data_IF_749452703416
#
_entry.id   IF_749452703416
#
_cell.length_a   1.000
_cell.length_b   1.000
_cell.length_c   1.000
_cell.angle_alpha   90.00
_cell.angle_beta   90.00
_cell.angle_gamma   90.00
#
_symmetry.space_group_name_H-M   'P 1'
#
loop_
_entity.id
_entity.type
_entity.pdbx_description
1 polymer ?
#
# COMPACT_ATOMS: atom_id res chain seq x y z
N UNK A 1 -13.75 48.84 -59.71
CA UNK A 1 -12.56 49.25 -60.43
C UNK A 1 -11.71 49.33 -59.30
N UNK A 2 -10.46 49.70 -59.07
CA UNK A 2 -9.50 48.21 -59.56
C UNK A 2 -9.19 48.00 -57.86
N UNK A 3 -8.41 46.57 -58.65
CA UNK A 3 -7.16 46.00 -58.25
C UNK A 3 -6.48 45.58 -56.72
N UNK A 4 -6.91 44.35 -56.76
CA UNK A 4 -5.73 43.16 -57.22
C UNK A 4 -4.31 43.37 -56.19
N UNK A 5 -3.76 42.70 -55.57
CA UNK A 5 -1.90 41.86 -55.33
C UNK A 5 -2.21 41.45 -54.16
N UNK A 6 -1.91 40.39 -54.58
CA UNK A 6 -0.82 39.34 -54.84
C UNK A 6 0.35 39.96 -53.47
N UNK A 7 0.22 38.52 -52.60
CA UNK A 7 1.46 38.98 -52.00
C UNK A 7 1.70 37.18 -51.27
N UNK A 8 2.06 36.85 -52.26
CA UNK A 8 2.75 35.20 -51.86
C UNK A 8 3.55 35.29 -50.98
N UNK A 9 3.74 34.94 -49.46
CA UNK A 9 4.92 34.40 -48.63
C UNK A 9 4.76 33.10 -48.31
N UNK A 10 5.15 32.66 -49.14
CA UNK A 10 5.05 31.29 -48.52
C UNK A 10 6.55 30.72 -47.70
N UNK A 11 6.22 30.60 -46.91
CA UNK A 11 7.03 30.49 -45.85
C UNK A 11 7.00 29.66 -45.30
N UNK A 12 7.90 27.89 -45.82
CA UNK A 12 7.81 26.56 -45.01
C UNK A 12 8.68 27.39 -44.07
N UNK A 13 8.09 27.04 -42.50
CA UNK A 13 8.59 26.55 -41.34
C UNK A 13 8.22 25.52 -41.42
N UNK A 14 9.46 24.61 -41.43
CA UNK A 14 9.85 23.50 -41.08
C UNK A 14 10.08 23.37 -39.69
N UNK A 15 8.94 23.34 -38.76
CA UNK A 15 8.99 23.05 -37.35
C UNK A 15 9.94 21.37 -36.79
N UNK A 16 10.74 21.15 -36.61
CA UNK A 16 11.46 20.69 -36.54
C UNK A 16 10.84 20.24 -35.02
N UNK A 17 9.72 19.32 -34.89
CA UNK A 17 8.97 18.79 -33.46
C UNK A 17 10.34 17.85 -32.87
N UNK A 18 11.43 17.87 -32.17
CA UNK A 18 12.02 17.05 -31.52
C UNK A 18 10.76 16.97 -30.48
N UNK A 19 10.54 15.61 -30.68
CA UNK A 19 9.81 14.87 -29.49
C UNK A 19 10.74 14.13 -28.39
N UNK A 20 11.02 15.71 -26.99
CA UNK A 20 11.50 15.02 -26.08
C UNK A 20 10.68 13.79 -25.69
N UNK A 21 11.20 12.69 -26.09
CA UNK A 21 10.64 11.30 -25.09
C UNK A 21 11.61 11.84 -23.64
N UNK A 22 10.55 12.28 -22.74
CA UNK A 22 11.11 12.17 -21.60
C UNK A 22 11.11 10.36 -21.03
N UNK A 23 11.84 9.95 -21.01
CA UNK A 23 12.38 8.68 -20.92
C UNK A 23 12.30 9.26 -19.23
N UNK A 24 10.96 8.80 -18.79
CA UNK A 24 11.00 8.20 -16.97
C UNK A 24 11.71 7.66 -16.41
N UNK A 25 13.15 7.46 -15.49
CA UNK A 25 13.51 6.76 -14.89
C UNK A 25 12.44 5.21 -14.33
N UNK A 26 12.16 4.87 -14.99
CA UNK A 26 11.81 3.86 -14.30
C UNK A 26 12.36 3.77 -12.72
N UNK A 27 11.88 3.65 -11.45
CA UNK A 27 11.96 3.76 -10.53
C UNK A 27 12.83 2.33 -9.84
N UNK A 28 14.13 2.28 -10.46
CA UNK A 28 14.68 1.13 -9.93
C UNK A 28 14.81 1.80 -8.19
N UNK A 29 13.29 0.58 -7.60
CA UNK A 29 13.69 0.36 -6.46
C UNK A 29 15.38 0.85 -5.75
N UNK A 30 15.33 1.71 -5.26
CA UNK A 30 16.99 1.49 -4.83
C UNK A 30 17.50 0.45 -3.86
N UNK A 31 18.98 0.22 -3.87
CA UNK A 31 19.48 -0.97 -3.48
C UNK A 31 19.07 -0.16 -1.65
N UNK A 32 18.60 1.14 -1.58
CA UNK A 32 18.54 1.54 0.02
C UNK A 32 17.03 0.75 0.44
N UNK A 33 15.95 1.04 -0.73
CA UNK A 33 14.80 0.49 -0.19
C UNK A 33 14.21 -0.70 0.21
N UNK A 34 15.48 -1.66 -0.82
CA UNK A 34 15.60 -3.04 -0.37
C UNK A 34 16.22 -3.08 1.11
N UNK A 35 17.79 -2.42 1.62
CA UNK A 35 18.60 -2.62 2.39
C UNK A 35 17.13 -2.46 3.94
N UNK A 36 16.03 -0.93 3.56
CA UNK A 36 15.45 -1.00 4.68
C UNK A 36 14.10 -1.89 4.38
N UNK A 37 13.23 -2.13 3.73
CA UNK A 37 13.23 -4.02 3.90
C UNK A 37 13.71 -4.99 4.52
N UNK A 38 14.95 -5.14 4.31
CA UNK A 38 16.39 -5.69 4.96
C UNK A 38 16.36 -5.67 6.66
N UNK A 39 16.64 -4.71 6.79
CA UNK A 39 16.67 -4.12 8.30
C UNK A 39 15.35 -4.01 8.63
N UNK A 40 14.25 -3.49 8.71
CA UNK A 40 12.65 -3.79 8.92
C UNK A 40 12.33 -5.27 9.25
N UNK A 41 13.52 -5.92 9.11
CA UNK A 41 13.11 -7.68 9.35
C UNK A 41 14.06 -8.28 10.18
N UNK A 42 15.00 -7.63 10.37
CA UNK A 42 16.33 -7.80 11.60
C UNK A 42 15.49 -7.33 12.57
N UNK A 43 15.02 -6.19 13.02
CA UNK A 43 14.39 -5.61 14.41
C UNK A 43 12.58 -5.56 14.51
N UNK A 44 12.49 -6.22 14.81
CA UNK A 44 10.86 -6.76 15.40
C UNK A 44 9.97 -5.04 15.45
N UNK A 45 10.51 -4.40 15.80
CA UNK A 45 10.00 -3.09 16.14
C UNK A 45 10.40 -1.98 15.27
N UNK A 46 11.65 -2.21 14.19
CA UNK A 46 11.83 -1.28 13.51
C UNK A 46 10.86 -1.62 12.00
N UNK A 47 10.30 -3.29 12.18
CA UNK A 47 9.31 -3.88 11.23
C UNK A 47 8.02 -3.20 11.45
N UNK A 48 7.65 -3.44 12.55
CA UNK A 48 6.25 -3.00 13.14
C UNK A 48 6.00 -1.69 12.82
N UNK A 49 6.79 -0.65 12.94
CA UNK A 49 7.31 0.78 12.62
C UNK A 49 6.83 0.97 11.04
N UNK A 50 7.16 0.12 10.76
CA UNK A 50 7.60 0.61 9.03
C UNK A 50 6.24 -0.03 8.45
N UNK A 51 5.85 -1.25 9.31
CA UNK A 51 4.48 -1.75 8.26
C UNK A 51 3.17 -0.89 9.19
N UNK A 52 3.83 -0.14 10.16
CA UNK A 52 2.26 0.90 10.45
C UNK A 52 2.70 2.44 9.31
N UNK A 53 3.83 2.65 8.82
CA UNK A 53 3.89 3.90 8.15
C UNK A 53 3.92 3.26 6.50
N UNK A 54 3.40 2.13 6.15
CA UNK A 54 2.95 1.75 5.03
C UNK A 54 1.41 1.36 5.02
N UNK A 55 0.59 1.51 6.05
CA UNK A 55 -0.93 1.05 6.12
C UNK A 55 -1.01 2.24 6.14
N UNK A 56 -0.75 3.52 6.63
CA UNK A 56 -0.58 5.49 6.56
C UNK A 56 -0.80 5.46 5.10
N UNK A 57 0.11 5.30 4.21
CA UNK A 57 -0.18 5.78 3.28
C UNK A 57 -0.29 4.61 1.81
N UNK A 58 -1.49 4.01 2.87
CA UNK A 58 -2.45 2.60 1.84
C UNK A 58 -1.75 1.38 1.05
N UNK A 59 -0.52 1.31 1.64
CA UNK A 59 0.26 -0.16 1.01
C UNK A 59 -0.12 -0.86 1.76
N UNK A 60 -1.25 -1.75 1.75
CA UNK A 60 -1.84 -2.49 2.71
C UNK A 60 -1.03 -4.07 2.57
N UNK A 61 -0.98 -4.35 1.56
CA UNK A 61 -0.21 -5.91 1.24
C UNK A 61 1.67 -5.59 1.42
N UNK A 62 2.24 -4.47 0.93
CA UNK A 62 3.31 -4.16 1.76
C UNK A 62 3.42 -4.10 3.20
N UNK A 63 2.39 -3.66 3.81
CA UNK A 63 2.39 -4.03 5.20
C UNK A 63 2.34 -5.35 5.65
N UNK A 64 1.21 -5.87 5.28
CA UNK A 64 1.45 -7.13 5.47
C UNK A 64 2.82 -7.92 5.55
N UNK A 65 3.27 -8.30 3.81
CA UNK A 65 4.34 -8.62 4.01
C UNK A 65 5.46 -7.90 4.74
N UNK A 66 5.72 -7.26 5.13
CA UNK A 66 6.31 -6.65 6.10
C UNK A 66 6.35 -7.00 7.58
N UNK A 67 4.49 -7.51 8.42
CA UNK A 67 4.29 -7.49 9.38
C UNK A 67 4.78 -9.67 9.43
N UNK A 68 4.21 -9.89 8.15
CA UNK A 68 4.69 -11.55 8.04
C UNK A 68 6.52 -11.86 8.79
N UNK A 69 7.34 -11.02 7.53
CA UNK A 69 9.00 -10.93 8.14
C UNK A 69 9.02 -11.10 9.94
N UNK A 70 8.52 -10.02 10.38
CA UNK A 70 8.56 -9.38 11.61
C UNK A 70 7.84 -10.87 12.37
N UNK A 71 6.67 -11.25 12.16
CA UNK A 71 6.40 -12.70 12.95
C UNK A 71 6.99 -14.03 12.52
N UNK A 72 7.90 -13.77 11.53
CA UNK A 72 9.04 -15.01 11.05
C UNK A 72 10.50 -14.95 12.39
N UNK A 73 10.50 -13.54 12.62
CA UNK A 73 11.49 -13.80 13.49
C UNK A 73 11.20 -13.35 14.76
N UNK A 74 9.92 -13.18 15.23
CA UNK A 74 9.46 -13.16 16.59
C UNK A 74 8.26 -13.42 16.67
N UNK A 75 7.60 -14.84 16.42
CA UNK A 75 6.27 -15.10 16.46
C UNK A 75 5.47 -15.15 17.25
N UNK A 76 5.86 -14.45 18.93
CA UNK A 76 5.08 -14.26 19.73
C UNK A 76 4.85 -12.50 20.16
N UNK A 77 5.35 -11.72 18.65
CA UNK A 77 5.04 -10.46 18.80
C UNK A 77 3.74 -9.95 18.78
N UNK A 78 3.01 -9.75 19.96
CA UNK A 78 1.90 -9.23 19.89
C UNK A 78 1.05 -7.97 19.25
N UNK A 79 2.07 -6.89 19.57
CA UNK A 79 1.50 -5.88 17.98
C UNK A 79 1.07 -6.08 16.75
N UNK A 80 2.73 -6.79 16.40
CA UNK A 80 2.58 -7.32 14.94
C UNK A 80 1.16 -7.88 14.62
N UNK A 81 1.10 -9.13 15.29
CA UNK A 81 -0.18 -9.96 15.21
C UNK A 81 -1.94 -9.44 15.30
N UNK A 82 -1.91 -8.55 16.09
CA UNK A 82 -2.67 -7.87 16.10
C UNK A 82 -2.86 -6.83 14.82
N UNK A 83 -1.96 -6.33 14.18
CA UNK A 83 -1.94 -5.58 13.03
C UNK A 83 -2.50 -6.17 11.99
N UNK A 84 -1.71 -7.47 11.73
CA UNK A 84 -1.85 -8.58 10.73
C UNK A 84 -2.91 -8.91 10.45
N UNK A 85 -3.89 -9.81 11.61
CA UNK A 85 -5.29 -9.52 11.74
C UNK A 85 -6.26 -9.03 11.34
N UNK A 86 -5.83 -7.29 11.55
CA UNK A 86 -6.82 -6.33 11.67
C UNK A 86 -6.32 -6.22 10.23
N UNK A 87 -5.23 -6.13 9.08
CA UNK A 87 -5.44 -5.91 7.82
C UNK A 87 -5.68 -6.97 6.71
N UNK A 88 -5.83 -8.19 7.48
CA UNK A 88 -6.70 -9.53 6.50
C UNK A 88 -7.98 -8.97 6.88
N UNK A 89 -8.48 -8.38 7.35
CA UNK A 89 -9.44 -8.43 7.27
C UNK A 89 -10.11 -6.95 6.58
N UNK A 90 -9.15 -5.73 6.32
CA UNK A 90 -9.44 -4.86 5.24
C UNK A 90 -8.79 -5.15 3.59
N UNK A 91 -8.57 -6.18 3.84
CA UNK A 91 -8.52 -6.95 2.46
C UNK A 91 -9.14 -8.29 1.99
N UNK A 92 -10.10 -8.03 2.79
CA UNK A 92 -11.89 -9.05 3.11
C UNK A 92 -11.15 -11.11 3.35
N UNK A 93 -9.85 -10.63 3.54
CA UNK A 93 -9.56 -12.65 4.05
C UNK A 93 -9.65 -12.44 5.62
N UNK A 94 -10.83 -12.96 5.55
CA UNK A 94 -11.84 -13.14 7.44
C UNK A 94 -12.03 -13.89 8.11
N UNK A 95 -11.27 -15.34 6.79
CA UNK A 95 -10.49 -16.69 7.55
C UNK A 95 -9.51 -16.40 7.92
N UNK A 96 -8.88 -15.89 7.20
CA UNK A 96 -7.16 -15.55 7.94
C UNK A 96 -6.99 -14.69 8.94
N UNK A 97 -7.77 -14.29 8.91
CA UNK A 97 -8.15 -12.92 10.12
C UNK A 97 -8.42 -13.43 11.46
N UNK A 98 -9.72 -14.26 11.13
CA UNK A 98 -10.37 -15.17 12.00
C UNK A 98 -9.00 -16.00 12.65
N UNK A 99 -8.24 -16.58 12.01
CA UNK A 99 -7.37 -17.63 12.53
C UNK A 99 -6.42 -16.88 13.20
N UNK A 100 -5.56 -15.69 12.68
CA UNK A 100 -4.81 -15.02 13.64
C UNK A 100 -5.62 -14.55 14.78
N UNK A 101 -6.82 -13.58 15.11
CA UNK A 101 -7.24 -12.72 16.33
C UNK A 101 -7.50 -14.33 16.96
N UNK A 102 -7.81 -15.71 16.53
CA UNK A 102 -8.18 -16.76 17.67
C UNK A 102 -6.74 -16.93 18.35
N UNK A 103 -5.48 -16.99 18.21
CA UNK A 103 -4.34 -16.83 18.73
C UNK A 103 -3.98 -15.26 19.65
N UNK A 104 -5.15 -14.55 19.87
CA UNK A 104 -5.05 -13.49 20.75
C UNK A 104 -5.61 -13.80 21.59
N UNK A 105 -5.50 -12.96 22.89
CA UNK A 105 -5.82 -12.95 23.90
C UNK A 105 -6.38 -11.36 24.18
N UNK A 106 -7.47 -10.53 23.95
CA UNK A 106 -8.17 -9.62 24.41
C UNK A 106 -7.41 -8.51 25.44
N UNK A 107 -7.22 -9.60 26.65
CA UNK A 107 -6.69 -9.04 27.42
C UNK A 107 -5.12 -8.52 27.97
N UNK A 108 -4.40 -9.31 26.83
CA UNK A 108 -3.10 -8.66 26.70
C UNK A 108 -3.41 -7.27 25.81
N UNK A 109 -4.27 -6.42 25.89
CA UNK A 109 -4.35 -5.20 24.99
C UNK A 109 -5.05 -4.35 25.37
N UNK A 110 -4.97 -3.26 25.22
CA UNK A 110 -6.11 -2.01 25.82
C UNK A 110 -6.81 -2.21 24.94
N UNK A 111 -8.20 -1.73 25.73
CA UNK A 111 -9.71 -2.25 25.29
C UNK A 111 -10.02 -1.48 24.09
N UNK A 112 -9.53 -0.18 23.88
CA UNK A 112 -9.53 0.48 21.93
C UNK A 112 -8.36 0.22 21.39
N UNK A 113 -7.41 -0.03 21.77
CA UNK A 113 -6.72 -0.98 20.41
C UNK A 113 -7.13 -2.02 19.97
N UNK A 114 -7.82 -2.92 21.21
CA UNK A 114 -8.41 -4.23 20.44
C UNK A 114 -9.39 -4.09 19.65
N UNK A 115 -10.75 -3.19 20.10
CA UNK A 115 -11.82 -2.65 19.04
C UNK A 115 -11.35 -2.11 17.74
N UNK A 116 -10.33 -1.00 17.87
CA UNK A 116 -9.78 -0.34 17.10
C UNK A 116 -9.55 -1.59 15.96
N UNK A 117 -8.87 -2.58 16.39
CA UNK A 117 -8.36 -3.94 15.60
C UNK A 117 -9.12 -4.60 14.60
N UNK A 118 -10.23 -4.82 15.39
CA UNK A 118 -11.44 -5.67 14.98
C UNK A 118 -12.76 -4.61 14.03
N UNK A 119 -12.24 -3.45 14.22
CA UNK A 119 -13.13 -2.34 13.26
C UNK A 119 -13.43 -3.02 12.16
N UNK A 120 -12.16 -2.84 11.48
CA UNK A 120 -12.48 -3.54 9.63
C UNK A 120 -13.11 -4.80 9.27
N UNK A 121 -13.23 -5.76 10.52
CA UNK A 121 -13.95 -6.92 10.32
C UNK A 121 -15.43 -6.70 10.30
N UNK A 122 -15.87 -5.87 10.95
CA UNK A 122 -17.54 -5.61 11.11
C UNK A 122 -17.56 -4.91 9.93
N UNK A 123 -17.02 -3.66 9.30
CA UNK A 123 -17.27 -2.96 8.50
C UNK A 123 -17.22 -3.66 6.73
N UNK A 124 -16.43 -4.78 6.47
CA UNK A 124 -16.81 -5.54 5.56
C UNK A 124 -17.30 -6.63 5.19
N UNK A 125 -18.28 -6.85 6.71
CA UNK A 125 -19.73 -7.60 7.07
C UNK A 125 -20.56 -7.44 6.29
N UNK A 126 -20.82 -6.12 6.31
CA UNK A 126 -22.10 -4.99 6.14
C UNK A 126 -21.99 -5.31 4.49
N UNK A 127 -21.17 -5.06 4.17
CA UNK A 127 -20.84 -4.77 2.49
C UNK A 127 -21.13 -6.17 1.80
N UNK A 128 -20.89 -7.27 2.45
CA UNK A 128 -20.80 -8.68 1.69
C UNK A 128 -22.42 -9.19 1.84
N UNK A 129 -23.08 -8.51 2.07
CA UNK A 129 -24.45 -9.63 2.25
C UNK A 129 -25.36 -8.92 1.17
N UNK A 130 -24.68 -8.34 -0.13
CA UNK A 130 -25.64 -7.97 -1.61
C UNK A 130 -24.90 -8.56 -2.65
N UNK A 131 -25.49 -10.27 -2.59
CA UNK A 131 -25.10 -10.65 -4.02
C UNK A 131 -24.69 -12.33 -4.24
N UNK A 132 -25.66 -13.03 -4.00
CA UNK A 132 -26.05 -13.68 -4.72
C UNK A 132 -27.82 -14.27 -4.49
N UNK A 133 -28.27 -14.29 -5.61
CA UNK A 133 -29.77 -15.43 -5.79
C UNK A 133 -29.59 -15.48 -7.27
#
# INVERSE_FOLDING_TARGET
MPKAMCGRNFGIFAGLLAALVLAQPASAQSLEDLDQLVQGSVKPADGLALARAQVGSGGLLDALATLERVLTVEPKHKQARLLHASLLCRIDDRDGAAAEFARLRSKDYKKAEWSAALMPCATTAATGQGGVR
#
